data_IF_714368126369
#
_entry.id   IF_714368126369
#
_cell.length_a   1.000
_cell.length_b   1.000
_cell.length_c   1.000
_cell.angle_alpha   90.00
_cell.angle_beta   90.00
_cell.angle_gamma   90.00
#
_symmetry.space_group_name_H-M   'P 1'
#
loop_
_entity.id
_entity.type
_entity.pdbx_description
1 polymer ?
#
# COMPACT_ATOMS: atom_id res chain seq x y z
N UNK A 1 -5.71 11.37 -14.67
CA UNK A 1 -5.79 10.94 -13.27
C UNK A 1 -5.61 9.93 -13.73
N UNK A 2 -4.40 9.15 -12.70
CA UNK A 2 -4.65 7.26 -12.30
C UNK A 2 -5.74 6.97 -11.68
N UNK A 3 -6.28 6.13 -12.34
CA UNK A 3 -7.79 5.53 -11.28
C UNK A 3 -7.20 4.87 -10.59
N UNK A 4 -7.56 5.45 -9.10
CA UNK A 4 -7.31 4.36 -7.98
C UNK A 4 -8.13 3.40 -7.34
N UNK A 5 -8.22 2.62 -7.07
CA UNK A 5 -9.05 1.37 -6.57
C UNK A 5 -8.57 0.58 -5.35
N UNK A 6 -9.10 1.28 -4.58
CA UNK A 6 -9.16 0.15 -3.47
C UNK A 6 -9.57 -1.12 -3.36
N UNK A 7 -8.52 -2.23 -3.27
CA UNK A 7 -8.95 -3.43 -3.31
C UNK A 7 -8.75 -4.15 -1.59
N UNK A 8 -8.38 -5.19 -1.71
CA UNK A 8 -9.18 -6.11 -0.23
C UNK A 8 -8.13 -5.82 1.14
N UNK A 9 -8.65 -5.53 2.25
CA UNK A 9 -7.63 -5.13 3.23
C UNK A 9 -7.44 -6.47 4.01
N UNK A 10 -6.13 -6.99 3.96
CA UNK A 10 -5.81 -8.18 4.97
C UNK A 10 -4.95 -8.31 6.08
N UNK A 11 -5.44 -9.22 7.12
CA UNK A 11 -4.60 -8.80 8.39
C UNK A 11 -3.34 -10.05 8.10
N UNK A 12 -2.31 -9.87 8.63
CA UNK A 12 -1.46 -10.81 8.11
C UNK A 12 -0.18 -10.74 9.33
N UNK A 13 0.19 -11.70 9.38
CA UNK A 13 1.62 -11.94 10.75
C UNK A 13 2.65 -12.22 10.13
N UNK A 14 3.88 -11.71 10.16
CA UNK A 14 5.22 -12.37 9.99
C UNK A 14 6.23 -12.82 11.10
N UNK A 15 7.00 -13.29 10.66
CA UNK A 15 7.95 -13.82 11.87
C UNK A 15 9.44 -13.32 11.29
N UNK A 16 9.69 -12.12 12.17
CA UNK A 16 11.02 -11.19 12.02
C UNK A 16 11.85 -12.20 12.31
N UNK A 17 13.05 -11.55 12.11
CA UNK A 17 14.55 -12.32 11.72
C UNK A 17 14.91 -13.18 12.98
N UNK A 18 14.48 -12.19 13.66
CA UNK A 18 14.94 -12.67 15.63
C UNK A 18 13.77 -13.65 16.33
N UNK A 19 12.64 -13.71 15.32
CA UNK A 19 11.67 -14.66 16.01
C UNK A 19 10.74 -14.28 16.51
N UNK A 20 10.21 -13.03 16.52
CA UNK A 20 9.13 -12.11 17.18
C UNK A 20 8.06 -11.80 16.08
N UNK A 21 6.59 -12.02 16.27
CA UNK A 21 5.83 -12.05 15.68
C UNK A 21 5.29 -10.80 15.61
N UNK A 22 5.46 -10.70 13.89
CA UNK A 22 4.82 -8.90 14.02
C UNK A 22 3.82 -9.18 12.77
N UNK A 23 2.42 -8.16 13.49
CA UNK A 23 1.32 -8.17 12.80
C UNK A 23 1.12 -7.17 11.77
N UNK A 24 0.57 -7.24 11.32
CA UNK A 24 0.61 -6.21 9.90
C UNK A 24 -0.94 -6.05 9.00
N UNK A 25 -1.79 -5.11 8.60
CA UNK A 25 -2.71 -4.89 7.37
C UNK A 25 -2.06 -4.94 6.04
N UNK A 26 -2.26 -5.85 5.38
CA UNK A 26 -1.86 -5.58 4.05
C UNK A 26 -2.88 -4.94 3.18
N UNK A 27 -2.78 -3.66 3.08
CA UNK A 27 -3.96 -2.90 2.35
C UNK A 27 -3.85 -3.07 0.31
N UNK A 28 -4.33 -4.03 -0.14
CA UNK A 28 -4.09 -4.24 -1.78
C UNK A 28 -5.22 -2.84 -2.60
N UNK A 29 -4.55 -2.12 -3.54
CA UNK A 29 -5.01 -0.96 -4.39
C UNK A 29 -4.75 -1.49 -6.02
N UNK A 30 -5.31 -0.85 -6.98
CA UNK A 30 -5.15 -1.06 -8.15
C UNK A 30 -4.74 0.40 -8.61
N UNK A 31 -3.58 0.68 -9.33
CA UNK A 31 -3.54 1.93 -10.24
C UNK A 31 -3.31 1.43 -12.16
N UNK A 32 -4.49 2.12 -12.79
CA UNK A 32 -4.23 1.68 -14.02
C UNK A 32 -4.21 0.19 -14.24
N UNK A 33 -5.12 -0.70 -13.84
CA UNK A 33 -5.10 -1.89 -13.54
C UNK A 33 -3.79 -2.48 -12.91
N UNK A 34 -2.57 -1.94 -13.05
CA UNK A 34 -1.30 -2.90 -12.06
C UNK A 34 -1.97 -2.69 -10.52
N UNK A 35 -1.70 -4.02 -9.97
CA UNK A 35 -2.22 -4.35 -8.81
C UNK A 35 -0.81 -4.16 -7.60
N UNK A 36 -1.00 -3.25 -6.67
CA UNK A 36 -0.07 -3.17 -5.46
C UNK A 36 -0.37 -3.13 -4.21
N UNK A 37 0.64 -3.15 -3.02
CA UNK A 37 -0.11 -3.79 -1.59
C UNK A 37 0.81 -2.82 -1.19
N UNK A 38 0.18 -2.25 0.42
CA UNK A 38 0.69 -1.10 0.86
C UNK A 38 0.42 -2.21 2.32
N UNK A 39 1.73 -2.07 3.04
CA UNK A 39 1.73 -2.88 4.37
C UNK A 39 1.48 -1.26 5.78
N UNK A 40 0.71 -1.83 6.42
CA UNK A 40 0.27 -0.93 7.16
C UNK A 40 0.17 -1.37 8.73
N UNK A 41 0.98 -0.80 9.83
CA UNK A 41 0.68 -1.26 11.09
C UNK A 41 -0.72 -1.01 11.84
N UNK A 42 -0.95 -2.50 12.77
CA UNK A 42 -2.18 -2.61 12.99
C UNK A 42 -3.02 -1.29 13.81
N UNK A 43 -1.46 -0.71 14.93
CA UNK A 43 -2.28 0.19 15.82
C UNK A 43 -2.48 1.68 14.97
N UNK A 44 -3.46 1.83 15.45
CA UNK A 44 -4.26 3.33 15.10
C UNK A 44 -4.89 2.96 13.22
N UNK A 45 -5.15 1.70 12.88
CA UNK A 45 -5.27 1.40 11.68
C UNK A 45 -6.90 1.80 11.79
N UNK A 46 -7.79 2.67 10.40
CA UNK A 46 -8.48 3.03 10.43
C UNK A 46 -9.25 3.05 8.98
N UNK A 47 -10.36 2.63 8.11
CA UNK A 47 -10.52 2.78 6.61
C UNK A 47 -10.07 3.79 6.28
N UNK A 48 -10.30 5.06 7.02
CA UNK A 48 -9.62 6.14 6.53
C UNK A 48 -8.14 6.69 6.35
N UNK A 49 -7.24 6.22 7.12
CA UNK A 49 -5.62 5.72 7.28
C UNK A 49 -5.51 5.12 5.94
N UNK A 50 -6.20 4.03 6.00
CA UNK A 50 -5.72 3.30 4.99
C UNK A 50 -6.30 3.71 3.43
N UNK A 51 -7.10 4.50 3.06
CA UNK A 51 -7.59 5.30 2.21
C UNK A 51 -6.36 6.77 1.82
N UNK A 52 -6.14 7.52 2.97
CA UNK A 52 -5.09 8.21 2.81
C UNK A 52 -3.95 7.87 2.65
N UNK A 53 -3.28 6.51 2.86
CA UNK A 53 -2.03 6.34 2.81
C UNK A 53 -1.62 5.67 1.41
N UNK A 54 -3.05 4.60 0.93
CA UNK A 54 -2.97 4.24 -0.80
C UNK A 54 -2.92 5.66 -1.73
N UNK A 55 -3.99 6.62 -1.54
CA UNK A 55 -3.90 7.70 -2.27
C UNK A 55 -2.35 8.96 -2.54
N UNK A 56 -1.70 8.93 -1.65
CA UNK A 56 -0.27 9.26 -0.96
C UNK A 56 0.74 8.53 -1.81
N UNK A 57 0.80 6.94 -1.69
CA UNK A 57 1.51 5.81 -2.18
C UNK A 57 1.47 6.22 -3.58
N UNK A 58 0.29 5.82 -4.29
CA UNK A 58 -0.32 6.28 -5.78
C UNK A 58 0.08 7.11 -5.79
N UNK A 59 -0.17 8.38 -5.61
CA UNK A 59 0.64 9.99 -6.43
C UNK A 59 2.04 9.82 -6.07
N UNK A 60 2.88 8.79 -5.02
CA UNK A 60 4.14 9.07 -4.92
C UNK A 60 4.69 7.80 -6.31
N UNK A 61 3.40 6.40 -6.47
CA UNK A 61 4.02 6.07 -7.83
C UNK A 61 3.90 6.54 -9.40
N UNK A 62 2.31 7.25 -9.54
CA UNK A 62 2.22 7.58 -10.98
C UNK A 62 3.12 8.83 -10.83
N UNK A 63 3.96 9.84 -10.28
CA UNK A 63 5.02 10.64 -10.12
C UNK A 63 6.20 9.95 -10.36
N UNK A 64 6.77 8.46 -10.01
CA UNK A 64 7.82 7.81 -10.79
C UNK A 64 7.74 7.55 -11.84
N UNK A 65 6.36 6.82 -12.51
CA UNK A 65 5.89 6.71 -13.53
C UNK A 65 5.96 7.34 -14.82
N UNK A 66 5.53 9.12 -14.37
CA UNK A 66 5.85 9.96 -15.42
C UNK A 66 7.28 10.60 -15.46
N UNK A 67 7.74 10.65 -14.23
CA UNK A 67 9.95 10.52 -14.18
C UNK A 67 10.47 9.28 -15.09
N UNK A 68 9.85 8.83 -16.14
CA UNK A 68 10.39 7.62 -16.95
C UNK A 68 11.48 8.38 -16.62
N UNK A 69 13.05 7.93 -16.26
CA UNK A 69 13.89 7.80 -16.26
C UNK A 69 14.68 7.83 -17.71
N UNK A 70 14.83 9.10 -18.25
CA UNK A 70 15.57 9.29 -19.55
C UNK A 70 17.02 8.40 -19.53
N UNK A 71 17.53 7.55 -19.74
CA UNK A 71 18.17 6.36 -19.64
C UNK A 71 19.03 7.13 -21.44
#
# INVERSE_FOLDING_TARGET
MADVIMGTTRSRTRITREGEFEEYYEVEFFIDDARYTLEMSPVGFTAKAAEEAVRKKAAELVAVKGKKIAL
#
